data_IF_906181589060
#
_entry.id   IF_906181589060
#
_cell.length_a   1.000
_cell.length_b   1.000
_cell.length_c   1.000
_cell.angle_alpha   90.00
_cell.angle_beta   90.00
_cell.angle_gamma   90.00
#
_symmetry.space_group_name_H-M   'P 1'
#
loop_
_entity.id
_entity.type
_entity.pdbx_description
1 polymer ?
#
# COMPACT_ATOMS: atom_id res chain seq x y z
N UNK A 1 -12.65 -18.87 7.84
CA UNK A 1 -12.41 -17.32 7.52
C UNK A 1 -11.75 -16.75 8.89
N UNK A 2 -10.73 -16.11 9.30
CA UNK A 2 -10.03 -15.98 10.85
C UNK A 2 -10.04 -16.38 11.61
N UNK A 3 -9.46 -17.82 10.93
CA UNK A 3 -8.78 -19.44 11.69
C UNK A 3 -7.32 -18.60 12.23
N UNK A 4 -7.40 -17.56 12.93
CA UNK A 4 -5.79 -16.76 13.54
C UNK A 4 -4.87 -17.69 14.25
N UNK A 5 -5.52 -18.65 15.10
CA UNK A 5 -4.52 -20.29 15.50
C UNK A 5 -3.88 -20.75 14.70
N UNK A 6 -4.35 -20.84 13.33
CA UNK A 6 -3.18 -21.23 12.15
C UNK A 6 -2.14 -20.75 12.09
N UNK A 7 -2.14 -19.16 12.40
CA UNK A 7 -1.12 -18.16 12.04
C UNK A 7 -0.01 -17.84 13.37
N UNK A 8 -0.72 -18.83 14.38
CA UNK A 8 -0.06 -18.35 15.60
C UNK A 8 1.45 -17.99 15.83
N UNK A 9 1.79 -19.00 15.06
CA UNK A 9 3.62 -19.45 14.58
C UNK A 9 3.88 -19.07 13.67
N UNK A 10 3.30 -18.15 12.80
CA UNK A 10 3.53 -17.81 11.39
C UNK A 10 5.20 -17.61 11.62
N UNK A 11 5.58 -16.75 12.50
CA UNK A 11 7.28 -15.97 12.38
C UNK A 11 7.64 -17.10 13.15
N UNK A 12 7.70 -17.94 13.52
CA UNK A 12 8.50 -19.16 14.28
C UNK A 12 9.93 -19.41 13.49
N UNK A 13 10.11 -19.62 12.17
CA UNK A 13 11.12 -19.35 11.80
C UNK A 13 11.74 -17.97 11.65
N UNK A 14 11.58 -17.22 12.20
CA UNK A 14 12.50 -15.39 11.78
C UNK A 14 13.50 -15.39 13.14
N UNK A 15 14.10 -15.34 12.93
CA UNK A 15 15.18 -14.24 13.91
C UNK A 15 14.88 -12.78 13.79
N UNK A 16 14.42 -12.37 15.25
CA UNK A 16 14.11 -10.90 15.09
C UNK A 16 15.58 -10.25 15.17
N UNK A 17 15.46 -9.01 13.98
CA UNK A 17 16.97 -8.17 14.16
C UNK A 17 17.37 -7.64 15.25
N UNK A 18 18.72 -7.98 15.31
CA UNK A 18 19.27 -7.42 16.24
C UNK A 18 20.28 -6.28 15.82
N UNK A 19 21.10 -5.39 16.28
CA UNK A 19 21.86 -4.61 16.11
C UNK A 19 22.08 -3.25 16.40
N UNK A 20 23.09 -2.70 15.44
CA UNK A 20 23.22 -1.13 15.37
C UNK A 20 22.55 -0.47 14.38
N UNK A 21 21.36 0.30 14.63
CA UNK A 21 20.67 1.27 14.15
C UNK A 21 21.18 2.73 13.43
N UNK A 22 21.55 2.66 12.03
CA UNK A 22 22.25 3.75 11.64
C UNK A 22 21.44 4.80 12.13
N UNK A 23 21.87 6.31 12.25
CA UNK A 23 21.70 7.29 12.32
C UNK A 23 20.59 7.75 11.45
N UNK A 24 19.31 8.25 11.60
CA UNK A 24 18.06 8.88 11.13
C UNK A 24 16.94 7.64 10.71
N UNK A 25 17.41 6.36 10.97
CA UNK A 25 16.51 5.53 10.56
C UNK A 25 15.50 5.06 11.75
N UNK A 26 14.63 4.17 11.72
CA UNK A 26 13.97 2.97 12.62
C UNK A 26 14.27 2.01 12.12
N UNK A 27 14.04 0.64 12.40
CA UNK A 27 14.01 -0.59 12.21
C UNK A 27 12.91 -1.85 12.91
N UNK A 28 12.59 -2.74 11.63
CA UNK A 28 11.70 -3.06 12.26
C UNK A 28 12.45 -5.06 12.81
N UNK A 29 11.45 -5.75 12.79
CA UNK A 29 11.73 -7.35 13.33
C UNK A 29 12.18 -8.25 12.30
N UNK A 30 12.21 -7.40 11.33
CA UNK A 30 12.90 -8.05 9.33
C UNK A 30 14.02 -7.66 9.58
N UNK A 31 14.75 -6.40 9.96
CA UNK A 31 15.68 -5.95 10.29
C UNK A 31 15.82 -4.21 8.97
N UNK A 32 14.44 -4.32 8.14
CA UNK A 32 13.81 -3.41 7.46
C UNK A 32 14.62 -1.76 8.11
N UNK A 33 15.21 -1.28 7.36
CA UNK A 33 15.47 0.31 7.41
C UNK A 33 14.59 1.12 6.87
N UNK A 34 14.10 1.95 7.87
CA UNK A 34 12.80 3.15 7.43
C UNK A 34 13.61 4.31 7.82
N UNK A 35 13.49 4.90 6.96
CA UNK A 35 14.19 6.79 7.22
C UNK A 35 13.18 7.60 7.92
N UNK A 36 13.81 7.63 9.09
CA UNK A 36 12.46 8.62 10.25
C UNK A 36 11.63 10.09 9.41
N UNK A 37 12.54 10.43 8.35
CA UNK A 37 11.81 11.28 7.72
C UNK A 37 10.38 11.16 7.28
N UNK A 38 10.16 9.37 6.46
CA UNK A 38 9.09 8.54 6.29
C UNK A 38 8.09 9.04 6.73
N UNK A 39 8.31 8.94 8.04
CA UNK A 39 7.44 9.13 9.39
C UNK A 39 7.20 9.79 10.11
N UNK A 40 7.61 11.28 9.76
CA UNK A 40 7.34 12.43 10.18
C UNK A 40 6.21 12.81 10.96
N UNK A 41 5.24 12.56 9.34
CA UNK A 41 3.47 12.89 9.76
C UNK A 41 3.28 12.41 10.97
N UNK A 42 3.97 10.78 10.70
CA UNK A 42 3.12 9.62 11.80
C UNK A 42 3.84 9.50 12.68
N UNK A 43 5.13 10.32 13.56
CA UNK A 43 5.94 9.97 14.39
C UNK A 43 6.74 8.34 14.09
N UNK A 44 7.53 8.20 14.98
CA UNK A 44 8.07 6.93 15.25
C UNK A 44 8.56 6.96 16.70
N UNK A 45 8.39 5.58 17.06
CA UNK A 45 8.52 4.80 18.77
C UNK A 45 10.50 5.68 18.99
N UNK A 46 9.84 6.30 20.13
CA UNK A 46 11.04 6.78 20.95
C UNK A 46 12.33 6.12 21.37
N UNK A 47 12.42 4.90 21.39
CA UNK A 47 13.11 3.85 20.95
C UNK A 47 14.14 3.91 20.16
N UNK A 48 13.68 4.41 19.25
CA UNK A 48 14.69 4.37 17.86
C UNK A 48 15.76 6.30 18.16
N UNK A 49 16.38 5.41 18.58
CA UNK A 49 17.53 6.59 18.97
C UNK A 49 18.69 6.21 18.17
N UNK A 50 19.26 7.63 17.91
CA UNK A 50 20.04 7.39 16.54
C UNK A 50 21.80 6.78 17.36
N UNK A 51 22.09 5.69 16.20
CA UNK A 51 23.13 4.44 16.58
C UNK A 51 22.92 4.22 18.06
N UNK A 52 21.64 3.74 18.10
CA UNK A 52 21.98 2.65 19.42
C UNK A 52 21.74 1.16 18.73
N UNK A 53 22.36 0.05 19.87
CA UNK A 53 22.30 -1.22 19.81
C UNK A 53 20.35 -1.50 20.53
N UNK A 54 19.70 -1.75 19.15
CA UNK A 54 18.31 -2.43 19.24
C UNK A 54 18.72 -3.80 19.40
N UNK A 55 17.65 -4.80 20.22
CA UNK A 55 17.56 -5.85 19.96
C UNK A 55 15.90 -6.32 19.72
N UNK A 56 14.96 -6.20 18.57
CA UNK A 56 13.55 -6.58 18.29
C UNK A 56 12.67 -7.59 18.70
N UNK A 57 11.29 -7.32 18.77
CA UNK A 57 10.69 -8.60 19.33
C UNK A 57 9.70 -8.88 17.51
N UNK A 58 9.43 -10.33 18.06
CA UNK A 58 8.59 -10.63 17.14
C UNK A 58 7.16 -9.77 17.36
N UNK A 59 6.49 -9.83 16.70
CA UNK A 59 5.12 -8.39 16.49
C UNK A 59 4.13 -9.44 16.82
N UNK A 60 2.97 -9.43 18.47
CA UNK A 60 2.07 -9.75 19.08
C UNK A 60 1.28 -9.08 17.98
N UNK A 61 -0.12 -9.86 18.05
CA UNK A 61 -1.52 -9.14 17.44
C UNK A 61 -2.27 -8.03 18.62
N UNK A 62 -1.78 -8.46 20.24
CA UNK A 62 -2.05 -7.43 21.44
C UNK A 62 -0.77 -6.73 21.67
N UNK A 63 0.53 -6.54 20.95
CA UNK A 63 1.10 -5.76 21.74
C UNK A 63 1.08 -4.45 21.72
N UNK A 64 0.03 -3.61 21.25
CA UNK A 64 -0.04 -2.23 21.29
C UNK A 64 0.35 -1.41 19.48
N UNK A 65 -1.20 -1.14 19.53
CA UNK A 65 -1.41 -0.34 18.30
C UNK A 65 -0.73 -1.15 16.65
N UNK A 66 -0.92 -2.25 16.57
CA UNK A 66 -0.24 -2.30 15.16
C UNK A 66 -1.27 -4.01 14.63
N UNK A 67 -2.28 -3.97 14.62
CA UNK A 67 -2.69 -4.77 14.30
C UNK A 67 -2.43 -5.48 12.64
N UNK A 68 -2.92 -4.23 12.07
CA UNK A 68 -2.42 -3.85 10.37
C UNK A 68 -1.16 -4.50 10.13
N UNK A 69 -0.50 -3.97 10.97
CA UNK A 69 1.42 -4.67 10.58
C UNK A 69 1.83 -6.10 10.94
N UNK A 70 0.65 -6.88 12.00
CA UNK A 70 0.70 -8.14 11.79
C UNK A 70 0.48 -8.80 10.65
N UNK A 71 -0.67 -8.47 9.82
CA UNK A 71 -1.12 -9.06 9.36
C UNK A 71 -0.34 -8.42 8.17
N UNK A 72 0.32 -7.47 8.16
CA UNK A 72 0.81 -7.20 6.09
C UNK A 72 2.20 -8.31 6.57
N UNK A 73 2.50 -8.25 7.61
CA UNK A 73 4.16 -9.18 7.73
C UNK A 73 3.95 -10.88 7.90
N UNK A 74 2.28 -10.84 8.18
CA UNK A 74 2.29 -13.33 8.30
C UNK A 74 2.10 -13.26 6.49
N UNK A 75 1.58 -11.80 5.85
CA UNK A 75 1.28 -11.97 4.36
C UNK A 75 2.24 -12.10 3.49
N UNK A 76 3.61 -11.34 4.07
CA UNK A 76 4.76 -10.85 3.51
C UNK A 76 5.57 -12.68 3.35
N UNK A 77 5.96 -13.33 4.74
CA UNK A 77 6.17 -14.47 4.95
C UNK A 77 5.69 -15.48 4.66
N UNK A 78 4.31 -15.50 4.54
CA UNK A 78 3.48 -16.60 3.73
C UNK A 78 4.08 -17.05 2.19
N UNK A 79 3.81 -15.85 1.59
CA UNK A 79 3.50 -15.00 0.06
C UNK A 79 5.73 -15.88 -0.22
N UNK A 80 6.27 -15.44 0.86
CA UNK A 80 7.60 -15.92 0.76
C UNK A 80 8.23 -17.60 0.64
N UNK A 81 7.41 -18.03 1.44
CA UNK A 81 7.22 -19.90 2.43
C UNK A 81 6.44 -19.86 0.98
N UNK A 82 5.63 -19.42 0.26
CA UNK A 82 4.91 -20.10 -1.08
C UNK A 82 5.48 -20.17 -2.44
N UNK A 83 6.48 -18.99 -2.52
CA UNK A 83 7.20 -18.78 -3.48
C UNK A 83 7.84 -20.26 -4.56
N UNK A 84 8.24 -20.32 -5.84
CA UNK A 84 8.76 -20.55 -6.69
C UNK A 84 9.27 -20.63 -7.17
N UNK A 85 11.34 -20.86 -7.43
CA UNK A 85 11.95 -20.70 -8.85
C UNK A 85 11.96 -18.85 -9.04
N UNK A 86 11.12 -17.92 -8.97
CA UNK A 86 10.90 -17.10 -8.63
C UNK A 86 10.02 -16.19 -7.80
N UNK A 87 10.30 -14.54 -7.18
CA UNK A 87 9.04 -14.16 -6.52
C UNK A 87 8.74 -12.73 -6.95
N UNK A 88 7.42 -12.65 -7.55
CA UNK A 88 6.77 -11.10 -8.38
C UNK A 88 5.81 -10.78 -7.01
N UNK A 89 6.36 -9.27 -6.74
CA UNK A 89 5.73 -8.69 -5.45
C UNK A 89 4.76 -7.70 -6.23
N UNK A 90 3.74 -7.19 -6.09
CA UNK A 90 3.11 -5.60 -6.52
C UNK A 90 2.73 -5.15 -5.11
N UNK A 91 3.00 -3.53 -5.47
CA UNK A 91 2.50 -2.90 -4.26
C UNK A 91 1.75 -1.41 -4.63
N UNK A 92 0.03 -1.03 -4.71
CA UNK A 92 -0.80 -0.07 -4.98
C UNK A 92 -0.47 1.11 -4.38
N UNK A 93 -0.48 1.77 -4.27
CA UNK A 93 -0.40 3.31 -3.38
C UNK A 93 0.89 2.86 -2.69
N UNK A 94 2.09 2.53 -3.31
CA UNK A 94 3.51 1.97 -2.90
C UNK A 94 4.03 3.23 -1.42
N UNK A 95 3.11 4.16 -1.40
CA UNK A 95 3.81 5.64 -0.53
C UNK A 95 5.80 5.57 -0.57
N UNK A 96 6.55 4.93 0.36
CA UNK A 96 7.55 4.78 0.53
C UNK A 96 8.36 3.50 0.24
N UNK A 97 7.25 2.98 -0.27
CA UNK A 97 7.87 1.22 -0.79
C UNK A 97 7.59 0.16 0.48
N UNK A 98 7.51 0.17 1.51
CA UNK A 98 7.23 -0.44 2.76
C UNK A 98 7.07 -1.99 2.67
N UNK A 99 5.85 -2.11 1.97
CA UNK A 99 5.41 -3.36 1.54
C UNK A 99 6.30 -4.25 0.59
N UNK A 100 7.37 -3.64 -0.35
CA UNK A 100 7.98 -4.55 -0.96
C UNK A 100 9.04 -4.74 -0.22
N UNK A 101 9.52 -3.55 -0.28
CA UNK A 101 11.17 -4.07 1.23
C UNK A 101 10.86 -5.37 1.40
N UNK A 102 10.11 -4.87 2.84
CA UNK A 102 9.57 -5.86 3.81
C UNK A 102 8.90 -7.47 3.24
N UNK A 103 8.67 -7.51 2.07
CA UNK A 103 8.17 -8.63 1.25
C UNK A 103 9.79 -9.51 0.86
N UNK A 104 10.35 -8.05 0.41
CA UNK A 104 12.01 -8.46 -0.09
C UNK A 104 12.32 -9.04 0.81
N UNK A 105 12.59 -8.32 2.26
CA UNK A 105 13.18 -9.05 3.37
C UNK A 105 12.65 -10.79 3.92
N UNK A 106 11.32 -10.84 4.01
CA UNK A 106 10.72 -11.66 4.17
C UNK A 106 11.36 -13.06 3.10
N UNK A 107 10.97 -12.25 2.11
CA UNK A 107 11.83 -13.71 0.56
C UNK A 107 13.43 -14.17 1.24
N UNK A 108 14.63 -13.24 1.19
CA UNK A 108 15.63 -13.46 1.55
C UNK A 108 15.98 -14.20 3.00
N UNK A 109 14.71 -13.96 4.11
CA UNK A 109 15.40 -15.01 5.10
C UNK A 109 14.81 -15.97 6.07
N UNK A 110 13.70 -16.41 4.55
CA UNK A 110 12.75 -17.56 4.57
C UNK A 110 12.82 -18.42 3.36
N UNK A 111 13.30 -17.73 1.84
CA UNK A 111 12.99 -18.48 0.87
C UNK A 111 14.14 -17.73 -0.47
N UNK A 112 15.62 -17.41 -0.33
CA UNK A 112 16.09 -16.66 -1.37
C UNK A 112 16.13 -16.93 -2.78
N UNK A 113 15.77 -16.31 -3.49
CA UNK A 113 15.39 -16.50 -5.12
C UNK A 113 15.30 -15.30 -5.51
N UNK A 114 15.48 -14.89 -7.11
CA UNK A 114 15.69 -14.04 -7.76
C UNK A 114 14.12 -13.29 -7.73
N UNK A 115 13.77 -11.65 -6.91
CA UNK A 115 12.15 -11.01 -7.25
C UNK A 115 12.13 -10.11 -8.09
N UNK A 116 10.98 -9.80 -8.34
CA UNK A 116 10.70 -8.15 -9.05
C UNK A 116 9.79 -7.90 -8.40
N UNK A 117 10.56 -7.00 -7.82
CA UNK A 117 9.10 -5.67 -7.37
C UNK A 117 8.57 -4.67 -8.12
N UNK A 118 7.50 -4.63 -7.91
CA UNK A 118 6.66 -3.52 -8.50
C UNK A 118 5.92 -2.49 -7.74
N UNK A 119 6.53 -1.58 -7.87
CA UNK A 119 5.52 -0.05 -6.83
C UNK A 119 4.72 0.39 -7.66
N UNK A 120 3.41 1.10 -7.45
CA UNK A 120 3.06 1.65 -8.11
C UNK A 120 2.51 3.22 -6.80
N UNK A 121 2.80 4.40 -7.73
CA UNK A 121 3.05 5.15 -6.85
C UNK A 121 2.45 6.96 -7.54
N UNK A 122 1.52 7.52 -6.91
CA UNK A 122 1.06 8.52 -8.16
C UNK A 122 1.82 10.19 -7.62
N UNK A 123 2.07 9.76 -6.05
CA UNK A 123 3.27 11.18 -5.67
C UNK A 123 4.41 11.18 -6.54
N UNK A 124 4.94 12.03 -6.93
CA UNK A 124 6.77 11.62 -7.37
C UNK A 124 7.95 12.02 -6.22
N UNK A 125 7.27 12.61 -5.36
CA UNK A 125 8.23 12.28 -4.08
C UNK A 125 8.25 11.00 -3.32
N UNK A 126 6.92 10.55 -2.91
CA UNK A 126 6.87 9.35 -2.44
C UNK A 126 7.54 8.28 -3.67
N UNK A 127 7.42 8.31 -4.93
CA UNK A 127 8.63 7.77 -6.23
C UNK A 127 9.70 7.98 -5.48
N UNK A 128 10.26 8.89 -5.60
CA UNK A 128 11.87 9.29 -4.70
C UNK A 128 11.69 8.60 -3.74
N UNK A 129 11.09 8.29 -2.57
CA UNK A 129 11.09 7.71 -1.26
C UNK A 129 10.98 6.30 -1.56
N UNK A 130 10.60 5.79 -2.68
CA UNK A 130 10.42 4.44 -2.60
C UNK A 130 11.78 3.91 -2.97
N UNK A 131 12.41 4.36 -4.50
CA UNK A 131 13.53 4.58 -5.15
C UNK A 131 15.04 4.37 -3.48
N UNK A 132 14.59 5.59 -2.74
CA UNK A 132 15.49 5.73 -2.00
C UNK A 132 15.87 4.29 -0.81
N UNK A 133 13.97 4.41 -0.53
CA UNK A 133 14.28 3.09 0.70
C UNK A 133 14.48 1.96 0.50
N UNK A 134 14.35 1.45 -1.20
CA UNK A 134 14.91 -0.12 -1.69
C UNK A 134 16.26 0.11 -1.38
N UNK A 135 17.17 1.21 -1.67
CA UNK A 135 18.57 1.75 -1.96
C UNK A 135 19.16 1.30 -0.49
N UNK A 136 18.58 1.63 0.76
CA UNK A 136 18.57 1.92 2.05
C UNK A 136 18.63 0.45 2.61
N UNK A 137 18.17 -0.77 1.84
CA UNK A 137 17.76 -1.94 2.52
C UNK A 137 18.66 -2.68 1.45
N UNK A 138 19.62 -2.00 0.40
CA UNK A 138 19.98 -2.78 -0.73
C UNK A 138 19.43 -3.73 -2.02
N UNK A 139 18.28 -2.98 -1.88
CA UNK A 139 17.87 -3.73 -3.13
C UNK A 139 17.75 -2.26 -4.38
N UNK A 140 18.59 -2.99 -5.29
CA UNK A 140 18.63 -1.68 -6.73
C UNK A 140 17.15 -1.25 -7.28
N UNK A 141 16.89 -0.05 -7.26
CA UNK A 141 15.43 0.45 -7.66
C UNK A 141 15.66 0.45 -9.21
N UNK A 142 16.72 0.05 -9.98
CA UNK A 142 17.19 0.21 -11.54
C UNK A 142 17.20 -1.63 -11.93
N UNK A 143 16.72 -2.44 -10.79
CA UNK A 143 16.30 -3.58 -11.73
C UNK A 143 14.74 -3.89 -11.45
N UNK A 144 13.95 -2.82 -10.73
CA UNK A 144 13.20 -3.16 -9.94
C UNK A 144 11.64 -2.23 -11.19
N UNK A 145 10.78 -2.04 -11.13
CA UNK A 145 9.37 -1.77 -11.99
C UNK A 145 8.89 -0.39 -10.77
N UNK A 146 9.08 0.78 -10.47
CA UNK A 146 8.76 1.34 -9.92
C UNK A 146 7.70 2.85 -11.22
N UNK A 147 6.91 2.80 -11.03
CA UNK A 147 5.85 3.62 -11.93
C UNK A 147 5.35 4.93 -11.53
N UNK A 148 5.05 5.91 -11.81
CA UNK A 148 4.63 7.01 -11.43
C UNK A 148 3.22 7.51 -12.12
N UNK A 149 2.14 6.50 -11.53
CA UNK A 149 0.55 6.39 -11.98
C UNK A 149 -0.47 6.29 -10.81
N UNK A 150 -1.45 6.55 -11.46
CA UNK A 150 -2.81 5.80 -10.50
C UNK A 150 -3.08 4.54 -10.77
N UNK A 151 -3.75 3.87 -9.85
CA UNK A 151 -4.36 2.60 -10.72
C UNK A 151 -5.92 2.62 -11.02
N UNK A 152 -6.24 2.60 -11.84
CA UNK A 152 -7.76 2.66 -11.60
C UNK A 152 -8.18 1.84 -12.84
N UNK A 153 -10.04 1.61 -13.18
CA UNK A 153 -10.35 0.65 -13.72
C UNK A 153 -10.60 1.18 -15.30
N UNK A 154 -9.87 2.63 -15.93
CA UNK A 154 -9.24 2.82 -17.24
C UNK A 154 -7.70 3.68 -17.02
N UNK A 155 -7.60 3.33 -18.21
CA UNK A 155 -6.36 4.30 -18.73
C UNK A 155 -6.26 5.49 -19.25
N UNK A 156 -7.51 6.03 -18.73
CA UNK A 156 -7.79 7.34 -18.84
C UNK A 156 -6.89 8.14 -17.41
N UNK A 157 -6.27 9.37 -18.08
CA UNK A 157 -5.80 10.28 -16.93
C UNK A 157 -7.20 10.66 -15.98
N UNK A 158 -6.66 10.59 -14.82
CA UNK A 158 -7.70 11.13 -13.33
C UNK A 158 -7.24 12.40 -12.52
N UNK A 159 -8.33 13.17 -12.24
CA UNK A 159 -7.95 14.31 -11.10
C UNK A 159 -7.46 13.61 -10.00
N UNK A 160 -6.52 13.59 -9.41
CA UNK A 160 -5.88 13.33 -8.29
C UNK A 160 -5.19 14.26 -7.41
N UNK A 161 -4.90 14.31 -5.90
CA UNK A 161 -3.76 15.32 -5.20
C UNK A 161 -2.92 14.79 -5.40
N UNK A 162 -2.04 15.87 -5.67
CA UNK A 162 -0.74 15.74 -5.86
C UNK A 162 -0.33 16.75 -4.32
N UNK A 163 1.14 16.26 -3.68
CA UNK A 163 1.46 16.74 -2.83
C UNK A 163 1.21 16.09 -1.37
N UNK A 164 1.75 16.59 0.01
CA UNK A 164 1.48 15.98 1.23
C UNK A 164 2.22 14.56 1.30
N UNK A 165 3.81 14.85 0.82
CA UNK A 165 3.96 13.13 0.99
C UNK A 165 4.31 12.54 2.05
N UNK A 166 3.74 11.09 1.95
CA UNK A 166 3.86 10.44 3.20
C UNK A 166 2.19 10.34 3.70
N UNK A 167 1.22 11.31 2.92
CA UNK A 167 0.18 11.19 4.01
C UNK A 167 -0.99 10.35 4.09
N UNK A 168 -0.40 9.24 2.76
CA UNK A 168 -1.76 8.07 2.56
C UNK A 168 -3.22 8.38 2.79
N UNK A 169 -3.22 9.67 2.24
CA UNK A 169 -4.75 10.18 1.97
C UNK A 169 -5.43 10.41 0.90
N UNK A 170 -5.00 10.19 -0.57
CA UNK A 170 -4.66 10.64 -1.97
C UNK A 170 -5.48 9.39 -2.27
N UNK A 171 -6.54 9.53 -2.87
CA UNK A 171 -6.94 8.42 -3.84
C UNK A 171 -8.24 9.14 -5.21
N UNK A 172 -8.40 8.42 -5.94
CA UNK A 172 -9.32 8.73 -7.39
C UNK A 172 -10.60 8.95 -8.11
N UNK A 173 -11.39 8.23 -6.50
CA UNK A 173 -12.72 8.37 -6.73
C UNK A 173 -13.29 9.61 -6.11
N UNK A 174 -13.07 10.31 -4.93
CA UNK A 174 -13.42 11.26 -4.06
C UNK A 174 -12.75 12.58 -4.99
N UNK A 175 -11.66 12.42 -5.87
CA UNK A 175 -11.16 13.77 -6.46
C UNK A 175 -11.56 13.54 -8.14
N UNK A 176 -12.14 12.39 -8.17
CA UNK A 176 -12.53 12.39 -9.92
C UNK A 176 -14.01 11.96 -10.35
N UNK A 177 -14.81 11.90 -9.67
CA UNK A 177 -16.32 11.62 -9.51
C UNK A 177 -16.52 12.96 -10.28
N UNK A 178 -17.87 13.00 -10.96
CA UNK A 178 -18.34 14.02 -11.71
C UNK A 178 -18.97 15.49 -11.11
N UNK A 179 -19.30 15.16 -9.39
CA UNK A 179 -19.69 15.99 -8.63
C UNK A 179 -18.81 16.96 -8.38
N UNK A 180 -17.30 16.23 -7.71
CA UNK A 180 -15.77 16.47 -7.53
C UNK A 180 -15.58 17.75 -8.77
N UNK A 181 -15.39 16.75 -9.98
CA UNK A 181 -14.70 18.04 -10.95
C UNK A 181 -16.11 19.22 -11.07
N UNK A 182 -17.53 18.85 -10.80
CA UNK A 182 -18.34 20.50 -10.88
C UNK A 182 -17.64 21.02 -9.63
N UNK A 183 -17.38 20.54 -8.88
CA UNK A 183 -17.04 21.46 -7.76
C UNK A 183 -15.40 22.41 -7.70
N UNK A 184 -14.70 21.52 -8.49
CA UNK A 184 -13.60 22.22 -8.75
C UNK A 184 -13.72 23.52 -10.21
N UNK A 185 -14.85 23.20 -10.66
CA UNK A 185 -14.91 23.86 -12.06
C UNK A 185 -15.62 25.43 -11.40
N UNK A 186 -16.84 24.88 -10.49
CA UNK A 186 -17.81 26.13 -9.96
C UNK A 186 -16.36 27.07 -8.76
N UNK A 187 -15.46 26.36 -8.14
CA UNK A 187 -14.88 27.28 -7.41
C UNK A 187 -13.59 28.13 -8.27
N UNK A 188 -12.81 27.35 -9.68
CA UNK A 188 -11.97 27.86 -10.49
C UNK A 188 -13.03 29.25 -11.04
N UNK A 189 -14.08 28.92 -11.21
CA UNK A 189 -15.28 30.20 -11.73
C UNK A 189 -15.54 31.31 -11.12
N UNK A 190 -16.00 31.27 -9.80
CA UNK A 190 -15.79 32.07 -8.56
C UNK A 190 -14.65 32.72 -8.19
N UNK A 191 -13.75 32.17 -8.46
CA UNK A 191 -12.12 32.86 -8.45
C UNK A 191 -11.60 33.71 -9.69
N UNK A 192 -12.78 33.55 -10.69
CA UNK A 192 -12.00 34.20 -11.81
C UNK A 192 -10.88 33.31 -12.47
N UNK A 193 -10.27 32.13 -11.98
CA UNK A 193 -9.07 31.62 -12.06
C UNK A 193 -9.61 30.59 -13.45
N UNK A 194 -10.18 30.61 -14.01
CA UNK A 194 -10.75 29.52 -15.03
C UNK A 194 -9.83 29.75 -16.58
N UNK A 195 -9.24 31.07 -17.39
CA UNK A 195 -8.43 30.80 -18.04
C UNK A 195 -7.22 30.86 -17.57
N UNK A 196 -6.36 30.38 -16.40
CA UNK A 196 -4.88 30.20 -16.06
C UNK A 196 -5.09 28.48 -15.76
N UNK A 197 -6.32 28.36 -15.14
CA UNK A 197 -6.76 26.66 -15.00
C UNK A 197 -6.34 25.90 -16.22
N UNK A 198 -6.84 26.41 -17.19
CA UNK A 198 -7.12 25.72 -18.42
C UNK A 198 -6.21 25.75 -19.35
N UNK A 199 -5.22 26.80 -19.04
CA UNK A 199 -3.47 27.01 -19.74
C UNK A 199 -3.03 26.31 -18.97
N UNK A 200 -3.06 26.14 -17.97
CA UNK A 200 -1.85 25.02 -16.59
C UNK A 200 -2.26 23.49 -16.99
N UNK A 201 -3.51 22.97 -17.32
CA UNK A 201 -4.18 21.80 -17.52
C UNK A 201 -3.36 21.33 -18.74
N UNK A 202 -3.24 22.30 -19.97
CA UNK A 202 -2.91 21.98 -21.56
C UNK A 202 -1.31 21.72 -21.26
N UNK A 203 -0.64 22.63 -20.28
CA UNK A 203 1.01 22.52 -20.60
C UNK A 203 1.28 21.85 -19.09
N UNK A 204 0.97 21.64 -18.16
CA UNK A 204 1.24 21.15 -16.64
C UNK A 204 0.84 20.06 -16.51
N UNK A 205 -0.83 19.46 -16.63
CA UNK A 205 -1.46 18.94 -16.22
C UNK A 205 -1.74 19.52 -14.72
N UNK A 206 -2.06 20.98 -14.49
CA UNK A 206 -2.09 21.31 -13.29
C UNK A 206 -3.39 21.84 -13.21
N UNK A 207 -3.99 22.23 -12.39
CA UNK A 207 -5.20 23.12 -12.24
C UNK A 207 -4.70 24.33 -11.31
N UNK A 208 -3.86 24.25 -10.64
CA UNK A 208 -3.78 25.26 -9.64
C UNK A 208 -4.77 25.60 -8.65
N UNK A 209 -5.80 24.23 -8.12
CA UNK A 209 -6.18 24.21 -7.04
C UNK A 209 -5.54 23.23 -6.43
N UNK A 210 -5.40 24.32 -5.26
CA UNK A 210 -4.85 22.94 -3.81
C UNK A 210 -6.64 23.11 -2.69
N UNK A 211 -6.03 21.95 -2.19
CA UNK A 211 -7.11 20.94 -1.65
C UNK A 211 -6.54 20.84 -0.19
N UNK A 212 -7.03 20.94 1.13
CA UNK A 212 -6.79 20.10 2.43
C UNK A 212 -7.65 18.57 2.10
N UNK A 213 -6.84 17.45 1.81
CA UNK A 213 -7.58 16.26 1.50
C UNK A 213 -7.71 15.61 2.63
N UNK A 214 -7.47 15.86 3.89
CA UNK A 214 -7.86 15.31 5.17
C UNK A 214 -8.38 16.88 6.28
N UNK A 215 -9.63 17.16 6.14
CA UNK A 215 -9.86 18.23 6.69
C UNK A 215 -9.20 18.30 8.20
N UNK A 216 -8.38 19.39 8.21
CA UNK A 216 -8.14 19.94 9.48
C UNK A 216 -6.89 19.54 9.59
N UNK A 217 -6.20 18.71 9.00
CA UNK A 217 -4.78 17.98 9.33
C UNK A 217 -3.49 19.03 8.30
N UNK A 218 -4.00 19.68 7.51
CA UNK A 218 -3.38 20.67 6.64
C UNK A 218 -2.64 19.61 5.35
N UNK A 219 -3.04 19.17 4.97
CA UNK A 219 -2.61 18.13 4.17
C UNK A 219 -2.71 18.37 3.16
N UNK A 220 -2.29 19.95 2.50
CA UNK A 220 -2.40 20.49 1.35
C UNK A 220 -1.79 20.01 -0.08
N UNK A 221 -2.76 19.99 -0.81
CA UNK A 221 -1.98 18.89 -2.13
C UNK A 221 -3.03 19.58 -3.36
N UNK A 222 -2.24 19.81 -4.34
CA UNK A 222 -2.89 20.21 -5.38
C UNK A 222 -3.77 18.99 -6.58
N UNK A 223 -4.98 19.51 -6.81
CA UNK A 223 -5.24 18.82 -7.82
C UNK A 223 -4.94 18.64 -9.19
N UNK A 224 -4.41 17.64 -9.71
CA UNK A 224 -3.84 17.53 -11.12
C UNK A 224 -4.29 16.40 -11.50
N UNK A 225 -3.74 16.61 -12.93
CA UNK A 225 -4.37 15.62 -13.98
C UNK A 225 -2.86 14.21 -14.34
N UNK A 226 -3.05 13.01 -13.50
CA UNK A 226 -2.22 12.36 -13.76
C UNK A 226 -2.45 10.96 -14.50
N UNK A 227 -1.49 10.25 -15.23
CA UNK A 227 -1.75 9.20 -15.77
C UNK A 227 -2.24 7.72 -14.73
N UNK A 228 -3.21 7.04 -15.65
CA UNK A 228 -3.88 6.18 -14.72
C UNK A 228 -3.20 4.96 -15.81
N UNK A 229 -3.54 4.01 -14.89
CA UNK A 229 -2.83 2.29 -15.59
C UNK A 229 -4.10 1.24 -14.37
N UNK A 230 -4.43 0.17 -15.50
CA UNK A 230 -5.12 -0.51 -14.87
C UNK A 230 -4.06 -1.49 -14.23
N UNK A 231 -5.33 -2.77 -13.64
CA UNK A 231 -4.69 -3.89 -12.98
C UNK A 231 -4.35 -4.63 -13.81
N UNK A 232 -5.13 -4.74 -15.19
CA UNK A 232 -4.55 -5.34 -16.16
C UNK A 232 -2.94 -5.11 -16.93
N UNK A 233 -2.51 -3.70 -16.81
CA UNK A 233 -1.59 -3.30 -17.43
C UNK A 233 -0.85 -3.71 -16.64
N UNK A 234 -0.39 -3.69 -15.22
CA UNK A 234 0.19 -3.82 -14.32
C UNK A 234 0.67 -5.70 -14.26
N UNK A 235 -0.28 -6.20 -14.26
CA UNK A 235 -0.26 -7.57 -13.71
C UNK A 235 0.06 -8.35 -15.56
N UNK A 236 0.05 -7.82 -16.76
CA UNK A 236 -0.04 -7.86 -18.07
C UNK A 236 1.43 -8.43 -17.87
N UNK A 237 2.43 -8.36 -18.14
CA UNK A 237 3.42 -8.82 -18.48
C UNK A 237 3.99 -10.02 -17.67
N UNK A 238 3.20 -10.46 -16.11
CA UNK A 238 3.60 -11.83 -15.45
C UNK A 238 2.92 -12.62 -15.92
N UNK A 239 3.52 -13.82 -15.63
CA UNK A 239 2.83 -15.47 -15.96
C UNK A 239 1.82 -15.59 -14.93
N UNK A 240 2.51 -14.92 -13.27
CA UNK A 240 2.41 -15.54 -11.82
C UNK A 240 2.78 -13.78 -11.23
N UNK A 241 2.08 -13.70 -9.95
CA UNK A 241 2.42 -13.14 -9.01
C UNK A 241 1.94 -13.34 -7.83
N UNK A 242 3.05 -13.78 -7.43
CA UNK A 242 3.18 -14.26 -5.68
C UNK A 242 2.29 -13.24 -4.68
N UNK A 243 2.58 -12.03 -4.96
CA UNK A 243 1.95 -11.15 -3.55
C UNK A 243 1.66 -9.71 -3.97
N UNK A 244 0.16 -9.52 -4.45
CA UNK A 244 -0.43 -8.09 -4.21
C UNK A 244 -0.90 -7.74 -2.95
N UNK A 245 -0.36 -6.47 -2.80
CA UNK A 245 -0.78 -5.61 -1.95
C UNK A 245 -1.31 -4.50 -2.09
N UNK A 246 -2.41 -4.09 -1.66
CA UNK A 246 -2.95 -2.69 -1.96
C UNK A 246 -3.40 -1.48 -0.61
N UNK A 247 -3.20 -0.67 -0.74
CA UNK A 247 -3.89 0.70 -0.12
C UNK A 247 -3.76 1.49 -1.12
N UNK A 248 -4.84 2.15 -1.39
CA UNK A 248 -5.04 3.15 -2.56
C UNK A 248 -6.64 3.75 -1.91
N UNK A 249 -6.91 3.84 -0.85
CA UNK A 249 -7.55 4.61 -0.44
C UNK A 249 -9.08 5.08 -0.61
N UNK A 250 -9.85 3.89 -0.64
CA UNK A 250 -10.94 3.80 -0.84
C UNK A 250 -11.00 3.49 -3.19
N UNK A 251 -9.81 3.79 -3.57
CA UNK A 251 -10.07 3.28 -4.97
C UNK A 251 -9.77 1.46 -5.05
N UNK A 252 -9.70 0.89 -4.02
CA UNK A 252 -10.32 -0.60 -4.14
C UNK A 252 -11.52 -0.95 -4.65
N UNK A 253 -12.33 -0.13 -4.66
CA UNK A 253 -13.75 -0.71 -5.16
C UNK A 253 -13.84 -0.63 -6.47
N UNK A 254 -13.22 0.28 -7.27
CA UNK A 254 -13.16 0.79 -8.90
C UNK A 254 -11.81 -0.29 -9.12
N UNK A 255 -11.06 -0.36 -8.68
CA UNK A 255 -9.59 -0.80 -9.12
C UNK A 255 -9.56 -2.63 -9.42
N UNK A 256 -10.56 -3.21 -8.44
CA UNK A 256 -10.00 -4.50 -8.24
C UNK A 256 -11.51 -5.03 -9.48
N UNK A 257 -12.61 -4.76 -9.15
CA UNK A 257 -13.75 -5.37 -9.82
C UNK A 257 -14.09 -6.18 -11.33
N UNK A 258 -13.74 -4.80 -11.95
CA UNK A 258 -13.24 -4.89 -13.15
C UNK A 258 -12.37 -6.37 -13.49
N UNK A 259 -11.17 -6.39 -12.78
CA UNK A 259 -10.38 -7.39 -12.90
C UNK A 259 -10.11 -8.52 -12.70
N UNK A 260 -11.82 -9.19 -11.97
CA UNK A 260 -10.98 -10.23 -10.92
C UNK A 260 -10.71 -11.50 -12.29
N UNK A 261 -11.36 -11.85 -13.33
CA UNK A 261 -10.43 -12.44 -13.97
C UNK A 261 -9.19 -12.66 -14.55
N UNK A 262 -8.37 -11.53 -14.34
CA UNK A 262 -6.73 -11.31 -14.78
C UNK A 262 -6.30 -11.77 -13.04
N UNK A 263 -7.35 -11.25 -12.04
CA UNK A 263 -6.28 -11.81 -10.86
C UNK A 263 -6.55 -12.88 -10.32
N UNK A 264 -7.51 -13.69 -10.64
CA UNK A 264 -7.94 -15.28 -10.49
C UNK A 264 -7.34 -16.12 -11.42
N UNK A 265 -6.60 -15.43 -12.51
CA UNK A 265 -5.71 -16.39 -13.48
C UNK A 265 -3.78 -16.21 -13.19
N UNK A 266 -3.86 -14.89 -12.59
CA UNK A 266 -2.04 -14.64 -12.18
C UNK A 266 -2.23 -14.56 -11.08
N UNK A 267 -3.06 -14.19 -9.87
CA UNK A 267 -2.65 -13.37 -8.38
C UNK A 267 -2.40 -15.06 -7.42
N UNK A 268 -2.04 -15.47 -7.13
CA UNK A 268 -1.77 -16.12 -6.06
C UNK A 268 -2.46 -16.00 -4.26
N UNK A 269 -2.06 -14.28 -3.90
CA UNK A 269 -2.49 -13.61 -2.36
C UNK A 269 -2.26 -12.09 -2.66
N UNK A 270 -3.48 -11.30 -2.09
CA UNK A 270 -3.96 -10.56 -2.24
C UNK A 270 -4.11 -10.32 -0.81
N UNK A 271 -3.44 -8.75 0.07
CA UNK A 271 -3.23 -8.61 0.87
C UNK A 271 -3.69 -6.66 0.50
N UNK A 272 -4.94 -6.49 1.36
CA UNK A 272 -5.68 -4.93 1.07
C UNK A 272 -5.92 -4.16 2.52
N UNK A 273 -5.63 -2.95 2.34
CA UNK A 273 -5.99 -1.97 3.68
C UNK A 273 -7.72 -1.44 2.76
N UNK A 274 -8.62 -1.85 3.61
CA UNK A 274 -9.30 -1.18 2.98
C UNK A 274 -10.34 0.17 3.73
N UNK A 275 -10.55 0.91 3.19
CA UNK A 275 -10.99 2.31 3.67
C UNK A 275 -12.55 2.60 3.70
N UNK A 276 -13.26 1.79 4.58
CA UNK A 276 -14.45 1.59 4.62
C UNK A 276 -15.20 0.38 4.97
N UNK A 277 -16.30 0.41 5.65
CA UNK A 277 -16.95 -0.97 6.52
C UNK A 277 -17.49 -1.34 4.95
N UNK A 278 -18.18 -0.47 4.03
CA UNK A 278 -18.78 -0.74 2.63
C UNK A 278 -17.77 -1.12 1.72
N UNK A 279 -16.84 -0.14 1.38
CA UNK A 279 -16.05 -0.93 0.50
C UNK A 279 -15.71 -2.40 1.13
N UNK A 280 -15.65 -2.58 2.39
CA UNK A 280 -14.79 -3.68 3.01
C UNK A 280 -15.72 -4.63 2.30
N UNK A 281 -16.75 -4.77 2.54
CA UNK A 281 -18.07 -5.84 2.67
C UNK A 281 -18.05 -5.89 1.47
N UNK A 282 -18.65 -5.32 0.21
CA UNK A 282 -18.11 -5.11 -0.94
C UNK A 282 -17.45 -5.74 -1.82
N UNK A 283 -15.91 -5.92 -1.02
CA UNK A 283 -14.95 -6.12 -1.86
C UNK A 283 -14.87 -7.87 -1.27
N UNK A 284 -15.32 -8.08 -0.21
CA UNK A 284 -14.79 -9.28 0.90
C UNK A 284 -16.10 -10.70 -0.29
N UNK A 285 -17.55 -9.87 -0.35
CA UNK A 285 -18.36 -10.65 -1.33
C UNK A 285 -17.93 -10.81 -2.42
N UNK A 286 -17.23 -9.85 -3.46
CA UNK A 286 -16.90 -9.82 -4.51
C UNK A 286 -15.65 -11.49 -4.66
N UNK A 287 -14.83 -11.02 -3.86
CA UNK A 287 -14.01 -12.40 -3.75
C UNK A 287 -14.61 -13.82 -3.56
N UNK A 288 -15.27 -13.53 -3.07
CA UNK A 288 -16.17 -15.48 -1.96
C UNK A 288 -17.01 -15.51 -3.53
N UNK A 289 -17.72 -14.40 -4.29
CA UNK A 289 -18.23 -15.07 -5.36
C UNK A 289 -17.17 -15.70 -6.14
N UNK A 290 -16.08 -14.90 -6.22
CA UNK A 290 -15.30 -15.35 -7.31
C UNK A 290 -14.59 -16.51 -6.65
N UNK A 291 -14.54 -17.43 -5.73
CA UNK A 291 -14.16 -18.82 -5.43
C UNK A 291 -12.97 -18.03 -5.25
N UNK A 292 -12.05 -17.02 -4.74
CA UNK A 292 -11.39 -17.15 -3.66
C UNK A 292 -11.19 -17.32 -2.13
N UNK A 293 -10.25 -17.78 -1.05
CA UNK A 293 -10.21 -18.50 0.07
C UNK A 293 -10.27 -17.35 0.63
N UNK A 294 -11.04 -16.94 1.45
CA UNK A 294 -10.81 -15.12 2.50
C UNK A 294 -10.16 -16.05 3.73
N UNK A 295 -9.01 -15.37 3.89
CA UNK A 295 -8.03 -15.61 4.77
C UNK A 295 -8.35 -15.41 6.16
N UNK A 296 -8.11 -13.67 5.84
CA UNK A 296 -8.36 -12.32 6.83
C UNK A 296 -9.74 -11.47 6.50
N UNK A 297 -10.39 -10.98 7.34
CA UNK A 297 -11.53 -10.36 7.30
C UNK A 297 -11.55 -9.25 8.11
N UNK A 298 -11.27 -8.01 8.67
CA UNK A 298 -11.47 -7.96 10.14
C UNK A 298 -12.05 -6.04 9.40
N UNK A 299 -13.00 -5.82 9.53
CA UNK A 299 -13.23 -4.46 9.88
C UNK A 299 -12.86 -3.10 9.92
N UNK A 300 -12.56 -2.33 9.53
CA UNK A 300 -11.78 -0.84 9.39
C UNK A 300 -12.63 0.10 11.22
N UNK A 301 -11.85 0.92 11.39
CA UNK A 301 -12.39 1.71 12.25
C UNK A 301 -12.96 1.27 13.60
N UNK A 302 -12.49 -0.07 13.78
CA UNK A 302 -12.80 -0.99 15.24
C UNK A 302 -11.61 -1.85 16.12
N UNK A 303 -12.14 -1.88 17.34
CA UNK A 303 -11.44 -3.30 18.00
C UNK A 303 -12.04 -4.48 17.48
N UNK A 304 -11.59 -5.50 17.27
CA UNK A 304 -11.10 -6.85 17.29
C UNK A 304 -10.46 -7.46 18.70
N UNK A 305 -11.27 -8.83 19.21
CA UNK A 305 -11.06 -9.67 19.67
C UNK A 305 -10.79 -10.84 19.21
N UNK A 306 -9.86 -11.27 19.28
CA UNK A 306 -9.66 -12.98 18.70
C UNK A 306 -8.74 -13.68 19.81
N UNK A 307 -8.10 -15.05 19.67
CA UNK A 307 -7.77 -15.87 20.12
C UNK A 307 -6.22 -15.34 20.48
N UNK A 308 -5.40 -14.45 19.30
CA UNK A 308 -4.02 -14.40 19.59
C UNK A 308 -4.25 -12.87 19.86
N UNK A 309 -5.16 -11.98 20.48
CA UNK A 309 -4.68 -11.23 20.95
C UNK A 309 -5.85 -9.94 20.78
N UNK A 310 -5.99 -8.62 21.33
CA UNK A 310 -7.22 -7.85 21.12
C UNK A 310 -6.21 -6.67 20.40
N UNK A 311 -6.78 -6.21 19.29
CA UNK A 311 -6.04 -5.29 18.01
C UNK A 311 -7.06 -4.21 17.76
N UNK A 312 -6.61 -2.90 17.33
CA UNK A 312 -7.59 -2.26 16.76
C UNK A 312 -7.29 -1.87 14.61
N UNK A 313 -8.05 -1.47 14.20
CA UNK A 313 -7.58 -1.45 12.71
C UNK A 313 -8.45 0.03 12.87
N UNK A 314 -7.17 1.09 11.77
CA UNK A 314 -8.09 2.44 11.26
C UNK A 314 -8.37 1.63 10.20
N UNK A 315 -7.37 0.66 9.23
CA UNK A 315 -8.09 0.52 7.99
C UNK A 315 -8.12 -1.05 8.15
N UNK A 316 -9.74 -1.35 7.08
CA UNK A 316 -9.98 -3.00 7.33
C UNK A 316 -8.59 -3.73 6.80
N UNK A 317 -8.66 -5.08 7.05
CA UNK A 317 -7.70 -6.02 6.55
C UNK A 317 -8.68 -7.24 5.69
N UNK A 318 -8.09 -7.19 4.65
CA UNK A 318 -8.67 -8.28 3.81
C UNK A 318 -7.89 -9.04 2.86
N UNK A 319 -7.38 -10.47 3.26
CA UNK A 319 -6.70 -10.90 2.44
C UNK A 319 -7.16 -12.12 2.38
N UNK A 320 -6.64 -12.47 0.75
CA UNK A 320 -7.67 -13.17 -0.01
C UNK A 320 -6.51 -14.39 -0.55
N UNK A 321 -6.21 -15.62 -0.60
CA UNK A 321 -5.65 -16.68 -1.22
C UNK A 321 -6.15 -17.55 -2.49
N UNK A 322 -5.66 -17.58 -3.27
CA UNK A 322 -6.13 -18.16 -4.83
C UNK A 322 -6.10 -19.90 -4.60
N UNK A 323 -7.74 -20.38 -4.52
CA UNK A 323 -6.85 -21.70 -4.19
C UNK A 323 -6.74 -22.83 -5.65
N UNK A 324 -6.32 -22.03 -6.43
CA UNK A 324 -6.03 -22.46 -7.94
C UNK A 324 -4.46 -22.26 -7.95
N UNK A 325 -4.00 -21.97 -7.13
CA UNK A 325 -2.20 -21.63 -7.00
C UNK A 325 -1.36 -22.35 -6.07
#
# INVERSE_FOLDING_TARGET
MNNLLDYADVFQSIQPWSGRVPAGFTVDFFGNLTAKEFLEMWGYHPAFIDGAELQMEIPTLGGGNNGEFWFEAADWVLAAREARDRFVMVTLGALYGYQAVGSHRALQLLNPMPCKLVAIEPIPENVEWVKRHMRDNGIDPEQQWIMQAIVSDTNEPAFFPVGSPGAGAQNCISTNEPRAREDYVRELVADGRTEHALSNLLLRNTTGLTKDVVPGKNFMTEIKLVSSITLRDVLGPFDAVDFLESDIQQSEIVVFPPHMDVLKRKVRRIHMGTHGADVHQTLHDMFAEHGWDIVFSFLPDREHDTPLGRFATNDGILTVRNPDF
#
